data_IF_163890256747
#
_entry.id   IF_163890256747
#
_cell.length_a   1.000
_cell.length_b   1.000
_cell.length_c   1.000
_cell.angle_alpha   90.00
_cell.angle_beta   90.00
_cell.angle_gamma   90.00
#
_symmetry.space_group_name_H-M   'P 1'
#
loop_
_entity.id
_entity.type
_entity.pdbx_description
1 polymer ?
#
# COMPACT_ATOMS: atom_id res chain seq x y z
N UNK A 1 8.61 -20.39 -24.02
CA UNK A 1 6.77 -20.48 -24.21
C UNK A 1 6.47 -19.17 -23.40
N UNK A 2 5.95 -17.81 -23.82
CA UNK A 2 5.36 -16.71 -23.57
C UNK A 2 4.18 -17.01 -23.95
N UNK A 3 3.41 -17.72 -22.89
CA UNK A 3 2.02 -18.00 -22.92
C UNK A 3 0.92 -17.97 -22.13
N UNK A 4 1.13 -16.58 -21.40
CA UNK A 4 0.13 -16.69 -19.95
C UNK A 4 -0.38 -15.33 -19.80
N UNK A 5 -1.40 -15.34 -20.53
CA UNK A 5 -2.57 -13.99 -20.02
C UNK A 5 -2.12 -12.96 -19.52
N UNK A 6 -2.23 -12.02 -20.40
CA UNK A 6 -2.30 -10.36 -20.36
C UNK A 6 -4.03 -10.11 -20.74
N UNK A 7 -4.40 -10.49 -19.55
CA UNK A 7 -5.80 -10.05 -19.34
C UNK A 7 -6.09 -8.69 -19.74
N UNK A 8 -6.30 -8.16 -21.43
CA UNK A 8 -6.69 -7.07 -22.11
C UNK A 8 -8.24 -7.12 -21.30
N UNK A 9 -8.23 -6.58 -20.41
CA UNK A 9 -9.21 -5.57 -19.61
C UNK A 9 -10.23 -4.60 -20.10
N UNK A 10 -11.03 -4.75 -20.80
CA UNK A 10 -11.33 -3.73 -22.08
C UNK A 10 -11.58 -2.70 -21.61
N UNK A 11 -11.12 -1.33 -22.50
CA UNK A 11 -12.13 0.24 -22.13
C UNK A 11 -13.44 0.12 -22.49
N UNK A 12 -13.86 -1.10 -22.82
CA UNK A 12 -15.38 -0.82 -23.02
C UNK A 12 -16.37 -1.03 -21.63
N UNK A 13 -15.70 -1.97 -20.48
CA UNK A 13 -16.63 -1.77 -19.65
C UNK A 13 -16.86 -0.46 -18.71
N UNK A 14 -16.19 0.73 -18.79
CA UNK A 14 -16.49 2.13 -18.41
C UNK A 14 -17.72 2.66 -18.74
N UNK A 15 -17.69 2.12 -20.38
CA UNK A 15 -18.76 2.42 -21.22
C UNK A 15 -20.38 1.71 -20.99
N UNK A 16 -20.28 0.93 -20.27
CA UNK A 16 -21.40 -0.23 -19.79
C UNK A 16 -21.66 0.10 -18.67
N UNK A 17 -20.89 1.01 -17.63
CA UNK A 17 -21.91 1.11 -16.31
C UNK A 17 -22.25 2.69 -16.06
N UNK A 18 -21.79 3.33 -17.43
CA UNK A 18 -22.61 4.69 -17.55
C UNK A 18 -23.86 4.68 -18.06
N UNK A 19 -24.31 3.33 -18.36
CA UNK A 19 -26.05 2.92 -18.73
C UNK A 19 -26.42 2.48 -17.60
N UNK A 20 -26.05 2.17 -16.74
CA UNK A 20 -26.78 2.12 -15.49
C UNK A 20 -27.43 3.02 -14.78
N UNK A 21 -28.64 3.44 -15.01
CA UNK A 21 -30.02 4.82 -14.39
C UNK A 21 -28.95 5.25 -12.58
N UNK A 22 -28.74 3.81 -11.49
CA UNK A 22 -28.14 4.18 -10.36
C UNK A 22 -27.00 5.20 -10.41
N UNK A 23 -26.07 5.05 -12.05
CA UNK A 23 -24.37 5.72 -11.65
C UNK A 23 -24.65 6.98 -11.81
N UNK A 24 -25.57 7.75 -12.58
CA UNK A 24 -25.58 9.29 -12.51
C UNK A 24 -26.07 9.95 -10.89
N UNK A 25 -26.72 8.95 -10.13
CA UNK A 25 -27.58 9.19 -8.99
C UNK A 25 -25.94 8.94 -7.98
N UNK A 26 -25.14 8.10 -7.90
CA UNK A 26 -23.88 7.89 -7.37
C UNK A 26 -22.71 8.88 -7.49
N UNK A 27 -23.28 9.35 -8.71
CA UNK A 27 -21.68 10.24 -9.25
C UNK A 27 -22.17 11.84 -8.79
N UNK A 28 -23.32 11.81 -8.86
CA UNK A 28 -23.69 13.47 -8.19
C UNK A 28 -23.77 13.32 -6.53
N UNK A 29 -24.07 12.41 -5.53
CA UNK A 29 -23.86 12.03 -4.32
C UNK A 29 -22.80 12.19 -4.09
N UNK A 30 -21.85 11.08 -4.58
CA UNK A 30 -20.17 11.06 -4.22
C UNK A 30 -19.51 12.53 -4.20
N UNK A 31 -19.83 13.00 -5.37
CA UNK A 31 -19.38 14.54 -5.65
C UNK A 31 -19.46 15.32 -5.03
N UNK A 32 -21.08 15.29 -3.98
CA UNK A 32 -21.42 16.45 -3.22
C UNK A 32 -20.39 15.92 -2.38
N UNK A 33 -20.25 14.77 -1.54
CA UNK A 33 -19.58 14.52 -0.23
C UNK A 33 -18.25 14.92 -0.86
N UNK A 34 -17.60 15.12 -1.52
CA UNK A 34 -16.29 14.75 -1.60
C UNK A 34 -15.91 16.40 -1.97
N UNK A 35 -16.74 17.28 -2.08
CA UNK A 35 -16.95 18.52 -2.08
C UNK A 35 -16.91 19.18 -1.16
N UNK A 36 -17.57 18.50 0.25
CA UNK A 36 -17.75 18.88 1.88
C UNK A 36 -16.57 18.96 2.17
N UNK A 37 -15.14 18.45 1.67
CA UNK A 37 -14.33 18.11 2.33
C UNK A 37 -12.88 19.74 2.15
N UNK A 38 -13.70 20.12 1.25
CA UNK A 38 -13.02 21.69 1.34
C UNK A 38 -13.22 22.48 1.93
N UNK A 39 -14.32 22.37 2.86
CA UNK A 39 -15.30 23.42 3.95
C UNK A 39 -14.66 22.74 5.42
N UNK A 40 -13.63 21.47 5.20
CA UNK A 40 -13.34 20.91 6.92
C UNK A 40 -12.32 22.17 7.48
N UNK A 41 -12.80 22.74 8.30
CA UNK A 41 -12.01 23.44 9.35
C UNK A 41 -11.72 22.59 10.67
N UNK A 42 -11.87 21.19 11.27
CA UNK A 42 -11.61 20.58 12.52
C UNK A 42 -11.71 19.02 12.03
N UNK A 43 -10.43 18.73 12.35
CA UNK A 43 -10.11 17.37 12.49
C UNK A 43 -11.32 16.45 11.93
N UNK A 44 -12.55 16.70 13.28
CA UNK A 44 -13.91 16.18 13.22
C UNK A 44 -14.71 16.33 12.39
N UNK A 45 -14.85 17.23 11.17
CA UNK A 45 -15.58 17.47 10.08
C UNK A 45 -14.88 16.38 9.12
N UNK A 46 -13.49 15.79 8.96
CA UNK A 46 -13.50 15.03 8.20
C UNK A 46 -13.76 13.55 8.26
N UNK A 47 -13.74 12.85 9.83
CA UNK A 47 -14.12 11.64 9.90
C UNK A 47 -15.61 11.81 9.65
N UNK A 48 -16.37 13.16 9.94
CA UNK A 48 -18.10 13.24 9.69
C UNK A 48 -18.10 13.19 7.85
N UNK A 49 -17.00 13.44 7.24
CA UNK A 49 -16.86 13.49 5.67
C UNK A 49 -16.80 11.88 5.45
N UNK A 50 -15.93 11.08 5.78
CA UNK A 50 -15.39 10.15 5.64
C UNK A 50 -16.80 8.97 6.13
N UNK A 51 -17.66 9.18 6.82
CA UNK A 51 -18.26 8.23 7.07
C UNK A 51 -19.58 8.45 6.36
N UNK A 52 -19.97 10.44 5.95
CA UNK A 52 -20.90 10.28 4.99
C UNK A 52 -20.34 9.20 3.56
N UNK A 53 -19.52 9.58 3.56
CA UNK A 53 -18.38 9.03 2.06
C UNK A 53 -18.70 7.13 2.00
N UNK A 54 -18.84 6.73 3.05
CA UNK A 54 -18.73 5.09 3.37
C UNK A 54 -20.33 5.27 3.47
N UNK A 55 -20.90 5.77 3.80
CA UNK A 55 -22.45 5.59 3.74
C UNK A 55 -22.99 5.50 2.06
N UNK A 56 -22.41 6.31 1.41
CA UNK A 56 -22.43 6.63 0.20
C UNK A 56 -22.11 5.31 -1.05
N UNK A 57 -20.48 4.80 -0.77
CA UNK A 57 -20.08 4.12 -1.16
C UNK A 57 -20.80 2.54 -1.27
N UNK A 58 -21.18 2.30 0.45
CA UNK A 58 -22.16 0.98 0.67
C UNK A 58 -23.44 1.20 -0.39
N UNK A 59 -23.84 2.63 -0.19
CA UNK A 59 -25.29 2.39 -1.13
C UNK A 59 -25.61 1.53 -2.20
N UNK A 60 -24.05 2.37 -2.87
CA UNK A 60 -23.62 2.51 -4.45
C UNK A 60 -22.56 0.63 -4.48
N UNK A 61 -23.06 0.00 -3.51
CA UNK A 61 -22.05 -1.52 -3.76
C UNK A 61 -21.86 -2.45 -4.73
N UNK A 62 -22.97 -2.32 -5.76
CA UNK A 62 -23.01 -3.29 -6.51
C UNK A 62 -22.55 -2.31 -7.87
N UNK A 63 -22.35 -1.35 -7.90
CA UNK A 63 -21.66 -0.45 -8.86
C UNK A 63 -20.00 -0.75 -9.00
N UNK A 64 -19.67 -1.56 -9.64
CA UNK A 64 -18.30 -2.02 -9.72
C UNK A 64 -17.37 -0.18 -10.00
N UNK A 65 -17.90 0.62 -10.63
CA UNK A 65 -16.99 1.59 -10.71
C UNK A 65 -17.19 2.51 -10.28
N UNK A 66 -15.25 3.39 -9.24
CA UNK A 66 -15.78 4.22 -8.53
C UNK A 66 -16.09 5.45 -9.37
N UNK A 67 -16.45 6.98 -8.63
CA UNK A 67 -16.84 7.77 -9.70
C UNK A 67 -15.84 9.33 -9.20
N UNK A 68 -15.11 9.45 -9.16
CA UNK A 68 -14.55 10.69 -9.16
C UNK A 68 -13.21 10.20 -8.17
N UNK A 69 -12.74 9.38 -9.42
CA UNK A 69 -11.70 8.45 -8.29
C UNK A 69 -10.38 9.92 -7.75
N UNK A 70 -10.19 10.51 -8.49
CA UNK A 70 -8.82 11.56 -8.55
C UNK A 70 -9.31 12.36 -7.37
N UNK A 71 -10.41 12.99 -7.46
CA UNK A 71 -11.14 13.70 -6.10
C UNK A 71 -10.97 12.84 -5.04
N UNK A 72 -11.70 11.53 -4.71
CA UNK A 72 -11.77 10.47 -3.99
C UNK A 72 -10.31 10.47 -3.17
N UNK A 73 -8.98 10.08 -3.77
CA UNK A 73 -7.90 9.66 -3.49
C UNK A 73 -7.07 11.06 -2.93
N UNK A 74 -7.73 12.03 -3.28
CA UNK A 74 -6.80 13.80 -2.77
C UNK A 74 -7.59 13.70 -1.25
N UNK A 75 -8.72 13.67 -1.16
CA UNK A 75 -9.74 13.74 -0.09
C UNK A 75 -8.87 12.70 1.05
N UNK A 76 -8.82 11.48 0.70
CA UNK A 76 -8.08 10.05 1.23
C UNK A 76 -6.78 10.58 1.63
N UNK A 77 -6.32 11.33 0.75
CA UNK A 77 -4.80 11.32 1.55
C UNK A 77 -4.84 12.90 1.68
N UNK A 78 -5.36 13.62 1.79
CA UNK A 78 -5.29 14.62 2.90
C UNK A 78 -5.91 14.09 4.52
N UNK A 79 -6.75 13.42 4.53
CA UNK A 79 -6.77 12.64 5.66
C UNK A 79 -5.64 11.80 6.28
N UNK A 80 -4.84 11.30 5.51
CA UNK A 80 -3.58 10.66 5.94
C UNK A 80 -2.66 11.24 6.38
N UNK A 81 -2.86 12.99 6.47
CA UNK A 81 -1.68 13.96 6.93
C UNK A 81 -1.27 13.76 8.06
N UNK A 82 -0.25 13.98 8.56
CA UNK A 82 0.71 13.23 9.97
C UNK A 82 0.21 13.81 11.26
N UNK A 83 -0.34 14.74 11.03
CA UNK A 83 -0.58 15.99 11.97
C UNK A 83 -2.19 15.26 12.45
N UNK A 84 -2.98 14.57 12.05
CA UNK A 84 -4.44 14.84 12.01
C UNK A 84 -4.22 13.41 13.57
N UNK A 85 -5.72 13.52 13.92
CA UNK A 85 -5.21 12.25 15.20
C UNK A 85 -5.73 10.90 14.83
N UNK A 86 -5.24 9.85 15.24
CA UNK A 86 -5.25 8.58 14.58
C UNK A 86 -6.82 8.32 14.24
N UNK A 87 -7.62 8.72 15.29
CA UNK A 87 -9.24 8.51 14.91
C UNK A 87 -9.34 8.98 13.25
N UNK A 88 -8.74 10.00 12.62
CA UNK A 88 -8.91 10.45 11.41
C UNK A 88 -7.90 9.20 10.39
N UNK A 89 -6.97 8.79 10.92
CA UNK A 89 -6.28 7.83 10.10
C UNK A 89 -6.89 6.46 10.53
N UNK A 90 -7.36 5.91 11.17
CA UNK A 90 -8.11 4.85 11.54
C UNK A 90 -9.23 4.81 10.66
N UNK A 91 -10.32 5.83 10.54
CA UNK A 91 -11.32 5.73 9.81
C UNK A 91 -10.91 6.16 7.93
N UNK A 92 -10.09 7.10 7.57
CA UNK A 92 -10.10 6.91 6.76
C UNK A 92 -8.59 5.55 6.01
N UNK A 93 -8.26 4.76 6.70
CA UNK A 93 -7.97 3.14 6.27
C UNK A 93 -9.07 2.03 5.99
N UNK A 94 -10.39 2.42 7.18
CA UNK A 94 -11.59 1.42 6.73
C UNK A 94 -12.11 2.19 5.53
N UNK A 95 -12.08 3.33 4.97
CA UNK A 95 -12.15 3.65 3.90
C UNK A 95 -11.43 3.30 2.79
N UNK A 96 -10.12 3.15 2.82
CA UNK A 96 -9.74 2.59 1.87
C UNK A 96 -9.77 1.00 2.25
N UNK A 97 -9.86 0.06 2.77
CA UNK A 97 -10.52 -0.87 3.06
C UNK A 97 -11.68 -1.65 2.26
N UNK A 98 -12.51 -0.37 2.58
CA UNK A 98 -14.05 -0.54 1.57
C UNK A 98 -14.01 -0.50 -0.09
N UNK A 99 -13.02 1.16 -0.27
CA UNK A 99 -12.79 1.17 -1.60
C UNK A 99 -12.14 -0.09 -2.12
N UNK A 100 -10.64 -0.43 -1.55
CA UNK A 100 -10.14 -1.77 -2.63
C UNK A 100 -10.89 -2.84 -2.20
N UNK A 101 -11.58 -3.46 -1.41
CA UNK A 101 -12.31 -4.07 -1.82
C UNK A 101 -13.71 -4.41 -2.37
N UNK A 102 -13.89 -3.59 -2.90
CA UNK A 102 -15.31 -3.45 -3.77
C UNK A 102 -14.53 -3.04 -5.17
N UNK A 103 -13.20 -2.71 -5.59
CA UNK A 103 -12.80 -2.61 -7.01
C UNK A 103 -11.67 -3.73 -7.47
N UNK A 104 -11.78 -4.41 -6.04
CA UNK A 104 -10.74 -5.65 -7.05
C UNK A 104 -9.75 -5.61 -6.71
N UNK A 105 -8.88 -6.47 -6.88
CA UNK A 105 -7.50 -6.30 -7.45
C UNK A 105 -7.20 -6.18 -9.10
N UNK A 106 -7.97 -6.34 -9.92
CA UNK A 106 -7.79 -5.72 -11.27
C UNK A 106 -7.90 -4.31 -11.40
N UNK A 107 -8.95 -3.30 -10.84
CA UNK A 107 -8.78 -2.04 -10.93
C UNK A 107 -8.04 -1.30 -9.98
N UNK A 108 -7.75 -1.98 -8.55
CA UNK A 108 -6.09 -1.58 -7.77
C UNK A 108 -5.27 -1.17 -8.38
N UNK A 109 -4.71 -2.80 -9.68
CA UNK A 109 -3.67 -2.03 -10.36
C UNK A 109 -3.53 -0.77 -11.18
N UNK A 110 -4.40 -0.66 -11.91
CA UNK A 110 -4.48 0.64 -12.58
C UNK A 110 -4.95 1.60 -11.80
N UNK A 111 -5.25 1.39 -10.53
CA UNK A 111 -5.18 2.94 -9.75
C UNK A 111 -4.07 3.11 -8.50
N UNK A 112 -3.20 2.51 -8.56
CA UNK A 112 -2.52 2.01 -7.27
C UNK A 112 -1.61 3.37 -7.06
N UNK A 113 -1.04 4.00 -8.32
CA UNK A 113 -0.06 4.88 -7.87
C UNK A 113 -1.22 6.23 -7.20
N UNK A 114 -2.63 6.62 -7.11
CA UNK A 114 -3.22 7.69 -6.52
C UNK A 114 -3.67 7.13 -5.25
N UNK A 115 -3.76 5.75 -4.88
CA UNK A 115 -4.06 5.34 -3.71
C UNK A 115 -2.93 4.96 -2.79
N UNK A 116 -1.73 4.74 -3.20
CA UNK A 116 -0.48 4.46 -2.72
C UNK A 116 0.54 5.84 -2.11
N UNK A 117 0.35 6.67 -2.68
CA UNK A 117 0.88 8.40 -2.22
C UNK A 117 1.01 8.85 -0.94
N UNK A 118 -0.31 8.49 -0.71
CA UNK A 118 -0.47 8.57 0.84
C UNK A 118 0.06 7.80 2.37
N UNK A 119 -1.08 6.65 1.50
CA UNK A 119 -1.05 4.99 2.43
C UNK A 119 0.86 5.02 3.04
N UNK A 120 1.51 4.79 2.11
CA UNK A 120 3.15 4.10 2.66
C UNK A 120 3.70 5.24 3.66
N UNK A 121 3.78 6.53 2.91
CA UNK A 121 4.38 7.46 3.89
C UNK A 121 4.03 7.97 5.42
N UNK A 122 2.63 7.52 5.70
CA UNK A 122 1.81 7.46 6.88
C UNK A 122 2.58 6.35 7.95
N UNK A 123 3.23 5.08 7.90
CA UNK A 123 3.15 4.39 8.80
C UNK A 123 4.40 5.18 9.55
N UNK A 124 5.15 5.39 9.35
CA UNK A 124 5.96 6.06 9.82
C UNK A 124 5.76 7.49 11.18
N UNK A 125 4.45 8.04 10.31
CA UNK A 125 4.05 9.18 11.59
C UNK A 125 2.57 8.51 12.19
N UNK A 126 2.57 7.30 11.82
CA UNK A 126 1.40 6.51 12.66
C UNK A 126 1.27 6.11 14.29
N UNK A 127 0.36 6.59 15.05
CA UNK A 127 0.43 5.88 16.09
C UNK A 127 0.42 5.01 16.11
N UNK A 128 1.13 4.01 17.06
CA UNK A 128 0.83 2.40 17.20
C UNK A 128 -0.54 1.39 16.97
N UNK A 129 -1.47 2.19 17.39
CA UNK A 129 -2.96 1.58 17.26
C UNK A 129 -3.05 1.78 15.48
N UNK A 130 -2.21 2.49 15.01
CA UNK A 130 -3.05 2.51 13.45
C UNK A 130 -2.12 1.66 12.74
N UNK A 131 -0.62 1.53 12.96
CA UNK A 131 0.00 0.74 12.21
C UNK A 131 0.03 -1.29 12.32
N UNK A 132 -0.46 -1.82 13.13
CA UNK A 132 -1.42 -2.80 13.09
C UNK A 132 -2.31 -3.02 11.25
N UNK A 133 -3.44 -1.52 11.28
CA UNK A 133 -4.16 -1.43 10.33
C UNK A 133 -3.42 -1.38 9.08
N UNK A 134 -2.43 -0.56 9.02
CA UNK A 134 -1.19 -0.51 7.72
C UNK A 134 -1.10 -1.72 7.09
N UNK A 135 -0.87 -2.42 8.31
CA UNK A 135 -0.01 -3.82 7.24
C UNK A 135 -1.01 -4.78 7.16
N UNK A 136 -2.40 -4.86 7.70
CA UNK A 136 -3.37 -5.43 7.19
C UNK A 136 -3.93 -4.84 6.57
N UNK A 137 -3.54 -3.85 5.52
CA UNK A 137 -4.16 -2.96 4.36
C UNK A 137 -3.14 -3.68 3.07
N UNK A 138 -1.50 -4.06 3.98
CA UNK A 138 -0.29 -4.22 2.38
C UNK A 138 -0.80 -5.82 2.12
N UNK A 139 -1.20 -6.56 3.62
CA UNK A 139 -1.25 -7.87 3.40
C UNK A 139 -2.44 -8.23 2.48
N UNK A 140 -3.80 -7.53 2.69
CA UNK A 140 -4.70 -7.62 2.17
C UNK A 140 -5.03 -7.41 0.68
N UNK A 141 -4.45 -6.48 0.08
CA UNK A 141 -5.02 -5.47 -0.81
C UNK A 141 -3.14 -5.48 -1.95
N UNK A 142 -2.12 -5.50 -1.40
CA UNK A 142 -0.94 -5.44 -1.89
C UNK A 142 -0.07 -6.60 -2.43
N UNK A 143 -0.35 -7.14 -1.14
CA UNK A 143 0.09 -8.77 -1.47
C UNK A 143 -0.01 -9.21 -2.64
N UNK A 144 -1.16 -9.46 -2.83
CA UNK A 144 -1.98 -10.69 -3.91
C UNK A 144 -1.77 -9.63 -4.98
N UNK A 145 -0.82 -8.63 -5.52
CA UNK A 145 -1.16 -7.92 -6.60
C UNK A 145 0.30 -8.78 -7.20
N UNK A 146 0.93 -8.95 -6.23
CA UNK A 146 2.53 -9.84 -6.78
C UNK A 146 3.09 -9.06 -7.70
N UNK A 147 3.63 -9.46 -8.85
CA UNK A 147 4.63 -8.52 -9.82
C UNK A 147 3.91 -6.87 -9.96
N UNK A 148 2.63 -6.75 -10.33
CA UNK A 148 1.95 -5.91 -10.14
C UNK A 148 2.06 -4.66 -9.18
N UNK A 149 2.57 -4.73 -8.34
CA UNK A 149 2.84 -3.92 -7.15
C UNK A 149 3.86 -2.95 -7.47
N UNK A 150 5.19 -3.92 -8.38
CA UNK A 150 6.71 -2.92 -8.68
C UNK A 150 6.33 -1.72 -9.01
N UNK A 151 5.40 -1.21 -9.56
CA UNK A 151 5.47 0.64 -9.76
C UNK A 151 5.47 1.45 -8.42
N UNK A 152 5.23 0.67 -7.64
CA UNK A 152 4.77 1.59 -5.84
C UNK A 152 5.69 0.97 -4.94
N UNK A 153 6.68 -0.64 -5.09
CA UNK A 153 7.28 -0.66 -4.67
C UNK A 153 8.21 0.25 -3.82
N UNK A 154 8.83 1.00 -4.17
CA UNK A 154 9.90 1.85 -3.71
C UNK A 154 9.48 2.52 -2.08
N UNK A 155 8.15 2.61 -2.43
CA UNK A 155 6.92 3.35 -1.21
C UNK A 155 7.04 1.98 -0.34
N UNK A 156 6.61 1.20 -0.49
CA UNK A 156 5.72 0.01 -0.21
C UNK A 156 7.06 -0.79 0.51
N UNK A 157 8.47 -0.92 0.28
CA UNK A 157 9.61 -1.38 1.28
C UNK A 157 10.26 0.11 2.00
N UNK A 158 10.09 1.18 1.97
CA UNK A 158 10.27 2.15 3.10
C UNK A 158 9.02 1.73 3.72
N UNK A 159 7.88 1.96 3.61
CA UNK A 159 7.30 1.74 4.79
C UNK A 159 7.23 0.17 5.90
N UNK A 160 7.88 -0.76 4.54
CA UNK A 160 7.80 -2.17 5.86
C UNK A 160 9.67 -1.96 6.29
N UNK A 161 10.74 -1.75 5.79
CA UNK A 161 11.83 -1.17 6.71
C UNK A 161 11.11 -0.18 7.96
N UNK A 162 10.28 0.68 8.02
CA UNK A 162 9.93 1.40 8.96
C UNK A 162 9.40 0.74 10.09
N UNK A 163 8.43 -0.47 9.50
CA UNK A 163 7.98 -1.16 10.33
C UNK A 163 8.79 -2.64 11.41
N UNK A 164 10.48 -2.38 10.84
CA UNK A 164 10.93 -3.04 11.38
C UNK A 164 12.04 -2.68 12.55
N UNK A 165 11.61 -1.38 13.04
CA UNK A 165 12.39 -0.38 13.53
C UNK A 165 12.30 -1.21 15.48
N UNK A 166 11.02 -2.26 15.64
CA UNK A 166 10.88 -2.47 17.04
C UNK A 166 11.54 -4.51 16.69
N UNK A 167 12.68 -4.24 16.89
CA UNK A 167 13.42 -5.43 16.58
C UNK A 167 12.74 -6.63 17.50
N UNK A 168 11.98 -7.95 16.83
CA UNK A 168 11.37 -8.56 17.47
C UNK A 168 10.43 -8.63 18.06
N UNK A 169 9.50 -7.53 17.52
CA UNK A 169 8.05 -6.70 17.64
C UNK A 169 6.99 -7.91 16.98
N UNK A 170 5.96 -7.72 16.95
CA UNK A 170 4.61 -8.84 16.02
C UNK A 170 4.92 -7.75 14.95
N UNK A 171 4.70 -6.71 14.77
CA UNK A 171 4.89 -5.47 13.74
C UNK A 171 6.33 -5.74 13.08
N UNK A 172 7.15 -5.99 13.60
CA UNK A 172 8.63 -6.22 12.86
C UNK A 172 8.45 -7.14 11.40
N UNK A 173 8.16 -8.54 12.70
CA UNK A 173 7.94 -10.02 11.82
C UNK A 173 7.02 -9.64 10.69
N UNK A 174 5.75 -9.06 10.82
CA UNK A 174 5.29 -9.04 9.82
C UNK A 174 5.29 -8.21 8.77
N UNK A 175 6.13 -7.28 8.85
CA UNK A 175 6.93 -6.77 8.09
C UNK A 175 8.00 -7.62 7.31
N UNK A 176 8.94 -8.38 8.03
CA UNK A 176 9.45 -8.80 6.80
C UNK A 176 8.97 -10.36 6.25
N UNK A 177 7.78 -10.75 6.90
CA UNK A 177 7.11 -11.64 6.59
C UNK A 177 6.69 -11.03 4.88
N UNK A 178 6.02 -9.86 5.17
CA UNK A 178 5.81 -9.04 3.87
C UNK A 178 6.77 -8.31 2.93
N UNK A 179 8.15 -8.56 3.40
CA UNK A 179 9.30 -8.27 2.15
C UNK A 179 9.51 -9.73 1.55
N UNK A 180 9.69 -10.77 2.42
CA UNK A 180 10.38 -11.94 1.90
C UNK A 180 9.20 -12.27 0.67
N UNK A 181 7.59 -12.26 1.01
CA UNK A 181 6.65 -12.67 -0.11
C UNK A 181 6.79 -11.04 -1.16
N UNK A 182 7.27 -10.64 -0.73
CA UNK A 182 7.69 -9.47 -1.84
C UNK A 182 8.65 -10.30 -3.06
N UNK A 183 9.80 -10.17 -1.88
CA UNK A 183 11.07 -10.62 -3.01
C UNK A 183 10.50 -11.84 -3.93
N UNK A 184 9.70 -12.95 -3.02
CA UNK A 184 9.44 -13.94 -4.22
C UNK A 184 7.77 -13.79 -4.99
N UNK A 185 7.39 -12.50 -4.92
CA UNK A 185 6.32 -12.75 -5.95
C UNK A 185 6.63 -11.77 -7.06
N UNK A 186 7.75 -10.60 -7.08
CA UNK A 186 8.10 -9.69 -8.13
C UNK A 186 9.19 -10.06 -8.45
N UNK A 187 10.02 -9.37 -9.26
CA UNK A 187 10.87 -9.92 -9.94
C UNK A 187 12.44 -9.18 -9.47
N UNK A 188 13.38 -9.94 -8.98
CA UNK A 188 14.37 -10.02 -7.65
C UNK A 188 15.09 -8.85 -8.23
N UNK A 189 15.43 -8.19 -9.54
CA UNK A 189 16.34 -6.69 -9.65
C UNK A 189 14.97 -5.55 -9.18
N UNK A 190 14.29 -6.00 -9.56
CA UNK A 190 13.04 -4.72 -8.99
C UNK A 190 13.23 -4.83 -7.57
N UNK A 191 12.41 -5.88 -6.63
CA UNK A 191 12.79 -5.55 -5.24
C UNK A 191 14.40 -5.27 -5.00
N UNK A 192 15.09 -6.04 -5.34
CA UNK A 192 16.56 -5.46 -4.78
C UNK A 192 16.77 -3.91 -5.28
N UNK A 193 16.66 -3.15 -6.02
CA UNK A 193 17.04 -2.20 -6.76
C UNK A 193 15.85 -1.07 -5.67
N UNK A 194 15.00 -1.39 -5.24
CA UNK A 194 14.01 -0.89 -3.84
C UNK A 194 14.46 -1.08 -2.77
N UNK A 195 15.09 -1.78 -2.25
CA UNK A 195 15.74 -2.29 -0.84
C UNK A 195 16.63 -1.32 -0.88
N UNK A 196 18.06 -1.46 -1.72
CA UNK A 196 19.05 -0.68 -1.85
C UNK A 196 18.75 0.96 -2.17
N UNK A 197 17.85 1.12 -2.83
CA UNK A 197 17.52 2.64 -2.89
C UNK A 197 17.56 2.96 -1.78
N UNK A 198 16.45 2.36 -0.77
CA UNK A 198 15.94 2.96 0.30
C UNK A 198 17.19 2.61 1.08
N UNK A 199 18.18 2.02 1.24
CA UNK A 199 19.55 1.96 1.98
C UNK A 199 20.16 2.86 1.37
N UNK A 200 20.69 3.49 0.57
CA UNK A 200 21.26 4.48 -0.20
C UNK A 200 21.13 5.76 0.10
N UNK A 201 19.63 6.30 0.28
CA UNK A 201 19.10 7.59 0.16
C UNK A 201 18.28 7.76 1.39
N UNK A 202 17.94 6.74 1.90
CA UNK A 202 17.57 7.39 3.26
C UNK A 202 18.09 6.25 4.85
N UNK A 203 18.37 7.62 4.90
CA UNK A 203 19.53 7.58 6.38
C UNK A 203 18.10 6.97 7.58
N UNK A 204 17.15 7.47 7.63
CA UNK A 204 16.33 6.60 8.84
C UNK A 204 15.64 5.49 8.52
N UNK A 205 15.96 4.74 7.16
CA UNK A 205 15.50 3.05 7.86
C UNK A 205 16.65 2.38 6.97
N UNK A 206 17.78 2.78 6.91
CA UNK A 206 19.12 2.29 6.79
C UNK A 206 19.70 0.77 7.49
N UNK A 207 19.40 1.02 8.96
CA UNK A 207 20.06 0.39 9.39
C UNK A 207 19.03 -1.00 9.11
N UNK A 208 17.57 -0.91 9.04
CA UNK A 208 16.60 -1.46 9.13
C UNK A 208 16.59 -2.72 7.73
N UNK A 209 17.22 -1.93 6.37
CA UNK A 209 17.36 -1.98 5.41
C UNK A 209 18.98 -3.07 5.09
N UNK A 210 19.89 -2.75 5.82
CA UNK A 210 20.82 -3.70 6.38
C UNK A 210 21.02 -4.82 7.11
N UNK A 211 19.93 -4.99 8.32
CA UNK A 211 19.68 -5.65 8.92
C UNK A 211 18.64 -6.61 8.36
N UNK A 212 17.77 -6.95 7.62
CA UNK A 212 16.54 -6.90 6.45
C UNK A 212 17.82 -7.81 5.35
N UNK A 213 19.00 -7.54 4.77
CA UNK A 213 19.76 -7.84 3.45
C UNK A 213 20.87 -8.76 4.54
N UNK A 214 21.08 -8.77 5.92
CA UNK A 214 22.33 -9.67 6.61
C UNK A 214 21.14 -10.64 7.16
N UNK A 215 19.72 -10.67 7.23
CA UNK A 215 19.30 -11.97 7.48
C UNK A 215 18.71 -12.84 6.20
N UNK A 216 19.44 -11.87 5.07
CA UNK A 216 18.92 -13.26 3.92
C UNK A 216 20.21 -13.25 3.12
N UNK A 217 20.85 -12.42 3.19
CA UNK A 217 22.23 -12.58 2.92
C UNK A 217 22.91 -12.81 3.86
N UNK A 218 23.92 -13.73 4.66
CA UNK A 218 24.63 -13.70 5.80
C UNK A 218 25.95 -13.67 5.51
N UNK A 219 26.68 -12.49 6.18
CA UNK A 219 28.15 -13.06 5.05
C UNK A 219 28.79 -14.10 5.31
N UNK A 220 29.21 -14.64 4.44
CA UNK A 220 29.91 -16.20 4.18
C UNK A 220 31.19 -15.83 5.45
N UNK A 221 31.40 -16.39 6.69
CA UNK A 221 31.64 -16.88 7.24
C UNK A 221 32.48 -18.03 7.07
N UNK A 222 31.92 -18.62 6.03
CA UNK A 222 32.67 -20.37 6.14
C UNK A 222 33.59 -20.11 5.03
N UNK A 223 34.13 -19.27 4.78
CA UNK A 223 35.53 -19.16 3.82
C UNK A 223 37.03 -19.13 4.38
N UNK A 224 37.01 -18.57 5.63
CA UNK A 224 38.12 -18.22 6.75
C UNK A 224 38.35 -19.47 7.17
N UNK A 225 37.59 -20.27 7.37
CA UNK A 225 38.21 -22.11 8.23
C UNK A 225 38.18 -23.23 7.57
N UNK A 226 38.96 -23.01 6.24
CA UNK A 226 39.62 -24.42 6.12
C UNK A 226 41.33 -23.88 6.13
N UNK A 227 41.49 -24.92 6.73
CA UNK A 227 43.14 -24.88 7.39
C UNK A 227 43.84 -25.50 5.96
N UNK A 228 44.76 -24.95 5.97
CA UNK A 228 45.93 -25.12 4.56
C UNK A 228 45.74 -26.52 4.25
N UNK A 229 46.00 -27.09 3.05
CA UNK A 229 46.15 -28.07 2.79
C UNK A 229 47.43 -28.58 3.01
N UNK A 230 48.11 -29.11 3.44
CA UNK A 230 49.55 -29.40 3.85
C UNK A 230 50.55 -29.76 2.80
N UNK A 231 51.46 -29.11 1.98
CA UNK A 231 52.24 -29.18 1.32
C UNK A 231 52.44 -30.59 0.82
N UNK A 232 52.56 -30.98 -0.42
CA UNK A 232 52.72 -32.66 -0.69
C UNK A 232 53.70 -32.81 -0.84
N UNK A 233 54.54 -33.51 0.02
CA UNK A 233 55.93 -34.26 -0.30
C UNK A 233 56.20 -34.77 -1.59
#
# INVERSE_FOLDING_TARGET
AFHVMEGEVSLDEDGQVASDPKYRPFTDEAFSVLSSFEKATEWADLIRYLQRLQRVLNKYYQLPHLPHKVLLAKRLYQCLNPQLPSGVHLKTLETYELIFSRIGTSRLVRDLAFYSEGVFPLYRHASYQVKPVLLDLFERHYAPLGVRVVPCLPGLVLALLSAMEDVGSELSTRAVALLDKFASTTRVDAFMKAVWGRLLHNASVRLQALNYLTMRFPPTLALADQPAAPPTE
#
